data_IF_503462590956
#
_entry.id   IF_503462590956
#
_cell.length_a   1.000
_cell.length_b   1.000
_cell.length_c   1.000
_cell.angle_alpha   90.00
_cell.angle_beta   90.00
_cell.angle_gamma   90.00
#
_symmetry.space_group_name_H-M   'P 1'
#
loop_
_entity.id
_entity.type
_entity.pdbx_description
1 polymer ?
#
# COMPACT_ATOMS: atom_id res chain seq x y z
N UNK A 1 -14.97 10.40 -16.29
CA UNK A 1 -14.82 10.15 -14.61
C UNK A 1 -13.65 10.72 -13.99
N UNK A 2 -13.05 11.34 -12.90
CA UNK A 2 -11.65 12.22 -12.52
C UNK A 2 -11.61 11.30 -11.21
N UNK A 3 -9.79 11.30 -11.14
CA UNK A 3 -9.51 11.26 -9.40
C UNK A 3 -9.35 12.20 -8.97
N UNK A 4 -9.08 12.08 -8.03
CA UNK A 4 -8.89 13.41 -6.64
C UNK A 4 -7.21 13.39 -6.19
N UNK A 5 -6.88 14.17 -5.90
CA UNK A 5 -5.43 14.13 -5.11
C UNK A 5 -5.68 15.34 -4.17
N UNK A 6 -5.97 15.04 -2.90
CA UNK A 6 -6.05 15.51 -1.84
C UNK A 6 -4.74 15.94 -1.23
N UNK A 7 -4.30 16.88 -1.37
CA UNK A 7 -3.04 17.82 -0.80
C UNK A 7 -1.87 17.79 -1.46
N UNK A 8 -1.36 18.56 -2.42
CA UNK A 8 0.13 18.39 -3.27
C UNK A 8 0.92 19.09 -2.82
N UNK A 9 0.95 19.77 -1.34
CA UNK A 9 2.46 20.58 -0.49
C UNK A 9 2.80 19.84 0.59
N UNK A 10 2.37 18.80 0.56
CA UNK A 10 3.08 17.44 1.56
C UNK A 10 4.57 17.89 2.01
N UNK A 11 5.45 17.27 2.65
CA UNK A 11 6.71 17.94 2.51
C UNK A 11 7.27 16.29 2.17
N UNK A 12 6.87 15.71 0.97
CA UNK A 12 7.33 14.47 0.26
C UNK A 12 7.83 14.90 -0.81
N UNK A 13 8.92 14.14 -1.88
CA UNK A 13 8.99 13.91 -2.78
C UNK A 13 8.19 14.95 -3.76
N UNK A 14 7.06 14.47 -4.32
CA UNK A 14 6.56 15.26 -5.03
C UNK A 14 5.22 16.10 -4.53
N UNK A 15 5.40 16.12 -2.88
CA UNK A 15 3.93 16.80 -2.76
C UNK A 15 2.90 16.56 -2.02
N UNK A 16 2.78 14.86 -2.74
CA UNK A 16 1.52 13.98 -2.64
C UNK A 16 1.91 13.37 -1.53
N UNK A 17 0.36 12.81 -0.45
CA UNK A 17 0.99 11.47 0.35
C UNK A 17 1.30 10.44 0.06
N UNK A 18 2.20 10.07 1.25
CA UNK A 18 3.07 9.02 0.92
C UNK A 18 2.22 7.52 1.38
N UNK A 19 1.84 6.49 1.04
CA UNK A 19 1.77 5.38 1.36
C UNK A 19 2.00 4.14 1.25
N UNK A 20 2.29 3.00 2.21
CA UNK A 20 2.91 1.95 2.19
C UNK A 20 1.84 1.30 1.64
N UNK A 21 1.27 0.41 0.45
CA UNK A 21 0.50 -0.21 -0.01
C UNK A 21 1.24 -1.67 0.13
N UNK A 22 0.03 -2.76 0.11
CA UNK A 22 0.60 -3.76 0.66
C UNK A 22 -0.45 -4.94 -0.13
N UNK A 23 -0.06 -5.91 -0.90
CA UNK A 23 -0.59 -7.11 -1.77
C UNK A 23 -1.34 -7.97 -0.86
N UNK A 24 -2.90 -7.55 -1.40
CA UNK A 24 -3.99 -8.45 -0.90
C UNK A 24 -3.98 -9.81 -0.02
N UNK A 25 -2.72 -10.56 -1.64
CA UNK A 25 -2.42 -12.23 -1.00
C UNK A 25 -1.19 -11.89 0.51
N UNK A 26 -0.37 -10.75 0.24
CA UNK A 26 0.61 -10.61 1.29
C UNK A 26 0.03 -10.25 2.32
N UNK A 27 -1.24 -9.22 2.31
CA UNK A 27 -1.62 -9.57 3.74
C UNK A 27 -2.51 -10.91 3.87
N UNK A 28 -3.12 -11.61 3.30
CA UNK A 28 -4.05 -12.62 3.79
C UNK A 28 -2.73 -13.94 4.00
N UNK A 29 -2.10 -13.86 3.57
CA UNK A 29 -0.47 -15.48 3.76
C UNK A 29 0.22 -14.70 5.45
N UNK A 30 0.25 -13.52 5.95
CA UNK A 30 0.44 -12.59 7.34
C UNK A 30 -0.56 -12.83 7.74
N UNK A 31 -1.63 -13.19 7.78
CA UNK A 31 -2.74 -13.40 8.69
C UNK A 31 -3.32 -15.19 8.95
N UNK A 32 -2.59 -15.65 8.15
CA UNK A 32 -2.81 -17.54 8.18
C UNK A 32 -1.27 -17.80 9.11
N UNK A 33 -0.02 -16.82 9.13
CA UNK A 33 1.15 -17.15 10.25
C UNK A 33 0.82 -16.39 11.39
N UNK A 34 0.28 -15.14 11.86
CA UNK A 34 -0.46 -14.90 13.12
C UNK A 34 -1.27 -15.48 13.25
N UNK A 35 -1.98 -16.45 12.77
CA UNK A 35 -3.38 -17.73 13.74
C UNK A 35 -2.03 -18.75 14.21
N UNK A 36 -0.97 -19.43 13.56
CA UNK A 36 0.15 -20.26 14.29
C UNK A 36 0.97 -19.31 15.38
N UNK A 37 1.04 -18.34 15.36
CA UNK A 37 1.30 -17.22 16.75
C UNK A 37 0.53 -17.52 17.95
N UNK A 38 -0.84 -17.31 18.03
CA UNK A 38 -1.75 -17.91 19.14
C UNK A 38 -1.48 -19.13 19.72
N UNK A 39 -0.84 -19.98 19.19
CA UNK A 39 -0.08 -21.33 19.86
C UNK A 39 0.67 -20.33 21.14
N UNK A 40 1.33 -19.95 21.18
CA UNK A 40 1.88 -19.54 22.09
C UNK A 40 0.92 -18.25 23.19
N UNK A 41 1.01 -18.54 24.04
CA UNK A 41 0.13 -17.45 25.09
C UNK A 41 0.97 -16.46 25.53
N UNK A 42 -0.33 -15.18 24.65
CA UNK A 42 0.35 -13.59 25.08
C UNK A 42 -0.29 -12.92 24.07
N UNK A 43 0.15 -11.76 23.60
CA UNK A 43 -0.35 -10.31 23.32
C UNK A 43 0.45 -10.43 21.79
N UNK A 44 0.05 -10.37 20.79
CA UNK A 44 1.02 -10.32 19.85
C UNK A 44 0.81 -9.37 18.67
N UNK A 45 1.60 -8.38 18.42
CA UNK A 45 1.29 -7.14 17.75
C UNK A 45 2.02 -7.05 16.36
N UNK A 46 1.94 -6.72 14.99
CA UNK A 46 2.93 -6.96 14.10
C UNK A 46 2.23 -5.87 13.40
N UNK A 47 3.18 -5.05 12.42
CA UNK A 47 2.84 -4.09 11.53
C UNK A 47 2.74 -5.31 10.01
N UNK A 48 2.01 -4.69 9.13
CA UNK A 48 2.20 -5.08 7.89
C UNK A 48 2.02 -4.30 6.81
N UNK A 49 2.92 -4.04 6.20
CA UNK A 49 3.26 -3.63 4.74
C UNK A 49 4.80 -4.20 4.13
N UNK A 50 4.36 -3.04 2.73
CA UNK A 50 5.38 -3.47 1.61
C UNK A 50 6.89 -3.49 2.67
N UNK A 51 7.45 -1.94 3.70
CA UNK A 51 8.14 -1.42 3.91
C UNK A 51 8.82 -0.16 2.87
N UNK A 52 8.28 0.36 1.39
CA UNK A 52 8.26 0.98 0.63
C UNK A 52 7.16 1.44 0.40
N UNK A 53 7.21 3.27 0.91
CA UNK A 53 6.38 4.09 0.23
C UNK A 53 5.91 4.14 -1.25
N UNK A 54 4.94 4.66 -1.87
CA UNK A 54 4.41 5.54 -2.70
C UNK A 54 3.64 6.59 -2.64
N UNK A 55 3.67 7.20 -3.54
CA UNK A 55 3.41 8.77 -3.08
C UNK A 55 1.91 8.09 -3.96
N UNK A 56 0.59 9.32 -3.80
CA UNK A 56 -0.31 9.63 -4.82
C UNK A 56 -0.38 9.23 -6.38
N UNK A 57 0.79 10.22 -6.45
CA UNK A 57 1.16 10.39 -7.79
C UNK A 57 1.67 9.19 -8.76
N UNK A 58 2.24 8.70 -8.23
CA UNK A 58 3.35 7.07 -8.05
C UNK A 58 2.44 6.30 -8.54
N UNK A 59 1.18 6.04 -7.80
CA UNK A 59 0.32 5.33 -7.87
C UNK A 59 -1.10 5.66 -9.35
N UNK A 60 -1.12 6.86 -9.78
CA UNK A 60 -2.02 7.10 -10.77
C UNK A 60 -0.97 7.02 -11.48
N UNK A 61 0.42 7.28 -12.46
CA UNK A 61 1.55 6.93 -13.25
C UNK A 61 1.77 5.78 -13.37
N UNK A 62 1.86 4.79 -12.59
CA UNK A 62 2.02 3.19 -12.36
C UNK A 62 0.44 2.83 -13.01
N UNK A 63 -0.41 2.80 -12.41
CA UNK A 63 -1.81 2.90 -13.28
C UNK A 63 -2.48 3.07 -14.57
N UNK A 64 -2.00 4.40 -14.90
CA UNK A 64 -1.86 4.46 -16.49
C UNK A 64 -1.17 3.75 -16.98
N UNK A 65 0.26 3.33 -16.58
CA UNK A 65 1.15 2.39 -17.52
C UNK A 65 0.32 1.14 -17.29
N UNK A 66 -0.04 0.87 -16.63
CA UNK A 66 -0.91 -0.53 -16.32
C UNK A 66 -2.12 -1.19 -17.24
N UNK A 67 -2.75 -0.02 -16.91
CA UNK A 67 -3.65 0.07 -18.10
C UNK A 67 -4.01 0.38 -19.23
N UNK A 68 -2.71 1.01 -19.63
CA UNK A 68 -2.39 2.05 -20.62
C UNK A 68 -4.03 3.13 -21.30
N UNK A 69 -4.30 3.45 -20.10
CA UNK A 69 -5.62 4.67 -20.39
C UNK A 69 -4.85 5.44 -19.37
N UNK A 70 -5.28 7.46 -20.00
CA UNK A 70 -5.00 8.13 -19.17
C UNK A 70 -6.52 8.24 -17.79
N UNK A 71 -5.76 8.85 -16.94
CA UNK A 71 -6.60 8.96 -15.84
C UNK A 71 -6.98 10.71 -15.43
N UNK A 72 -7.84 11.09 -15.97
CA UNK A 72 -8.01 13.03 -15.47
C UNK A 72 -7.60 13.15 -13.83
N UNK A 73 -6.79 13.60 -13.71
CA UNK A 73 -6.63 14.47 -12.24
C UNK A 73 -7.12 16.01 -12.03
N UNK A 74 -7.68 15.99 -10.47
CA UNK A 74 -8.15 16.80 -10.25
C UNK A 74 -7.69 17.38 -8.90
N UNK A 75 -6.39 18.05 -8.33
CA UNK A 75 -5.60 18.79 -7.25
C UNK A 75 -7.49 19.27 -6.11
N UNK A 76 -7.01 18.63 -5.13
CA UNK A 76 -8.12 19.07 -3.80
C UNK A 76 -7.27 19.78 -3.04
N UNK A 77 -7.81 20.55 -1.85
CA UNK A 77 -7.62 20.52 -0.35
C UNK A 77 -7.21 19.31 0.28
N UNK A 78 -6.09 19.55 1.12
CA UNK A 78 -6.04 18.25 1.99
C UNK A 78 -7.04 17.59 2.92
N UNK A 79 -6.93 16.40 3.17
CA UNK A 79 -8.22 15.76 4.27
C UNK A 79 -7.52 15.84 5.74
N UNK A 80 -8.64 16.68 6.35
CA UNK A 80 -8.13 16.89 7.72
C UNK A 80 -7.96 15.38 8.37
N UNK A 81 -6.28 15.42 9.34
CA UNK A 81 -5.98 14.07 9.74
C UNK A 81 -5.17 13.50 8.64
N UNK A 82 -4.97 13.46 7.91
CA UNK A 82 -4.19 13.05 7.00
C UNK A 82 -2.48 13.30 7.11
N UNK A 83 -1.55 12.44 7.33
CA UNK A 83 -0.37 12.56 7.54
C UNK A 83 0.76 12.51 6.45
N UNK A 84 1.55 13.07 6.05
CA UNK A 84 2.85 13.55 4.85
C UNK A 84 2.64 11.89 4.73
N UNK A 85 3.28 11.09 4.95
CA UNK A 85 4.13 9.87 5.32
C UNK A 85 3.68 8.49 5.86
N UNK A 86 3.00 7.32 5.86
CA UNK A 86 2.57 6.39 6.65
C UNK A 86 2.99 5.56 6.04
N UNK A 87 4.22 4.67 6.63
CA UNK A 87 4.92 3.53 5.95
C UNK A 87 5.74 2.55 7.12
N UNK A 88 5.05 1.63 7.02
CA UNK A 88 4.96 0.12 7.62
C UNK A 88 6.49 -0.23 8.14
N UNK A 89 6.72 -0.68 9.41
CA UNK A 89 7.62 -1.41 9.79
C UNK A 89 7.37 -2.48 10.14
N UNK A 90 8.05 -3.86 9.23
CA UNK A 90 7.81 -5.14 9.46
C UNK A 90 8.83 -6.54 9.92
N UNK A 91 9.52 -5.41 10.24
CA UNK A 91 11.00 -6.05 11.25
C UNK A 91 10.22 -7.37 11.37
N UNK A 92 9.38 -7.06 12.95
CA UNK A 92 9.26 -8.27 13.67
C UNK A 92 8.27 -9.21 13.67
N UNK A 93 7.11 -9.42 12.56
CA UNK A 93 6.82 -10.38 11.93
C UNK A 93 7.67 -11.10 10.83
N UNK A 94 8.98 -10.46 10.25
CA UNK A 94 9.65 -11.13 9.64
C UNK A 94 10.87 -12.02 9.99
N UNK A 95 10.91 -11.49 11.39
CA UNK A 95 11.87 -12.15 12.41
C UNK A 95 10.87 -13.68 13.42
N UNK A 96 9.68 -13.40 13.71
CA UNK A 96 9.30 -14.03 14.12
C UNK A 96 8.51 -15.33 13.48
N UNK A 97 7.72 -14.96 12.76
CA UNK A 97 6.96 -15.83 11.96
C UNK A 97 7.39 -15.97 10.44
N UNK A 98 8.57 -15.34 9.70
CA UNK A 98 9.04 -15.63 8.33
C UNK A 98 8.35 -14.57 7.62
N UNK A 99 7.36 -14.14 7.81
CA UNK A 99 6.64 -13.50 6.89
C UNK A 99 7.61 -12.77 6.06
N UNK A 100 7.25 -13.00 4.53
CA UNK A 100 7.84 -11.96 3.32
C UNK A 100 7.15 -11.06 2.39
N UNK A 101 6.33 -10.27 2.40
CA UNK A 101 5.87 -9.70 1.04
C UNK A 101 6.41 -10.46 -0.40
N UNK A 102 5.04 -11.08 -1.14
CA UNK A 102 5.84 -11.78 -2.52
C UNK A 102 5.71 -10.66 -3.49
N UNK A 103 4.51 -9.88 -3.08
CA UNK A 103 4.51 -8.68 -4.56
C UNK A 103 4.74 -7.29 -4.08
N UNK A 104 5.81 -7.04 -4.06
CA UNK A 104 6.31 -6.03 -3.21
C UNK A 104 5.55 -4.44 -4.14
N UNK A 105 6.00 -4.68 -5.52
CA UNK A 105 5.85 -4.05 -6.66
C UNK A 105 4.39 -3.53 -6.77
N UNK A 106 4.50 -2.23 -6.81
CA UNK A 106 3.01 -1.63 -6.95
C UNK A 106 2.42 -1.71 -8.18
N UNK A 107 3.02 -2.04 -9.78
CA UNK A 107 2.80 -2.34 -10.82
C UNK A 107 2.09 -3.71 -10.74
N UNK A 108 2.49 -5.18 -9.91
CA UNK A 108 2.05 -6.40 -10.00
C UNK A 108 0.24 -6.03 -9.00
N UNK A 109 0.36 -5.03 -7.83
CA UNK A 109 -1.20 -4.71 -7.23
C UNK A 109 -1.77 -4.56 -7.89
N UNK A 110 -1.03 -3.61 -9.17
CA UNK A 110 -2.47 -2.79 -9.86
C UNK A 110 -2.77 -4.02 -11.15
N UNK A 111 -1.59 -4.72 -11.57
CA UNK A 111 -2.32 -5.16 -12.52
C UNK A 111 -3.11 -6.26 -12.44
N UNK A 112 -3.23 -6.86 -11.06
CA UNK A 112 -3.87 -8.21 -10.63
C UNK A 112 -5.18 -6.95 -10.24
N UNK A 113 -5.59 -6.35 -9.82
CA UNK A 113 -6.70 -5.77 -8.99
C UNK A 113 -7.46 -5.03 -10.57
N UNK A 114 -6.39 -4.54 -11.78
CA UNK A 114 -6.92 -4.40 -13.21
C UNK A 114 -7.49 -5.99 -13.55
N UNK A 115 -6.74 -6.58 -13.59
CA UNK A 115 -7.24 -8.17 -14.06
C UNK A 115 -8.74 -8.71 -13.69
N UNK A 116 -8.83 -8.24 -12.26
CA UNK A 116 -10.14 -8.70 -11.27
C UNK A 116 -11.10 -8.10 -11.47
N UNK A 117 -11.06 -6.86 -12.51
CA UNK A 117 -12.30 -6.03 -12.83
C UNK A 117 -12.96 -7.01 -13.55
N UNK A 118 -13.15 -8.03 -14.02
CA UNK A 118 -13.83 -8.45 -14.84
C UNK A 118 -14.52 -9.86 -14.40
N UNK A 119 -14.36 -9.70 -13.24
CA UNK A 119 -15.36 -10.86 -12.32
C UNK A 119 -16.51 -10.17 -11.78
#
# INVERSE_FOLDING_TARGET
PHVQIFGTDYPTPDGTAVRDYIHVLDLATAHILAINATSTPGRHIYNLGNGAGFSVREVIETAERVTGRSIPVVESPRRAGDPAQLISASDLIRSELGWVPRYPELERMISDAWEHRGH
#
